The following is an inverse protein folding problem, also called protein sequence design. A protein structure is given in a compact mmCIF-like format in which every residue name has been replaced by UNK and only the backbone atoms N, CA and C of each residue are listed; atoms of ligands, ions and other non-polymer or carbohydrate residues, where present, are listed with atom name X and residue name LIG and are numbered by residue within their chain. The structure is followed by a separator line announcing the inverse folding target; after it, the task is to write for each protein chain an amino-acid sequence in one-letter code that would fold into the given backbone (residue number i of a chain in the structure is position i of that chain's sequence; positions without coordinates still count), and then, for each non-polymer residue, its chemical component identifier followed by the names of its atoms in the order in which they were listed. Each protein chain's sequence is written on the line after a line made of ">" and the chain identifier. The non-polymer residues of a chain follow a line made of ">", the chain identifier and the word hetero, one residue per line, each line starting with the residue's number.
data_IF_636107285031
#
_entry.id   IF_636107285031
#
_cell.length_a   1.000
_cell.length_b   1.000
_cell.length_c   1.000
_cell.angle_alpha   90.00
_cell.angle_beta   90.00
_cell.angle_gamma   90.00
#
_symmetry.space_group_name_H-M   'P 1'
#
loop_
_entity.id
_entity.type
_entity.pdbx_description
1 polymer ?
#
# COMPACT_ATOMS: atom_id res chain seq x y z
N UNK A 1 -5.42 -85.88 7.64
CA UNK A 1 -4.05 -84.53 8.05
C UNK A 1 -4.17 -84.01 6.40
N UNK A 2 -5.28 -82.79 6.52
CA UNK A 2 -5.27 -81.87 5.50
C UNK A 2 -4.15 -80.49 5.49
N UNK A 3 -3.39 -80.79 4.47
CA UNK A 3 -1.84 -79.67 4.15
C UNK A 3 -2.98 -78.36 3.74
N UNK A 4 -2.60 -77.68 4.39
CA UNK A 4 -3.82 -76.36 3.81
C UNK A 4 -2.22 -75.69 3.28
N UNK A 5 -2.38 -75.57 1.80
CA UNK A 5 -1.49 -74.52 1.02
C UNK A 5 -1.64 -73.78 1.17
N UNK A 6 -0.93 -72.33 1.67
CA UNK A 6 -1.68 -70.72 1.79
C UNK A 6 -0.15 -70.29 0.43
N UNK A 7 -1.24 -69.64 -0.64
CA UNK A 7 -0.50 -69.39 -1.55
C UNK A 7 -0.18 -67.95 -1.35
N UNK A 8 0.37 -67.22 -0.94
CA UNK A 8 0.94 -65.69 -1.14
C UNK A 8 0.88 -65.01 -2.11
N UNK A 9 -0.18 -64.40 -2.82
CA UNK A 9 -0.06 -63.27 -3.68
C UNK A 9 0.55 -62.32 -3.27
N UNK A 10 1.58 -61.96 -4.10
CA UNK A 10 2.46 -60.15 -3.23
C UNK A 10 2.20 -59.66 -4.66
N UNK A 11 1.51 -58.80 -4.10
CA UNK A 11 0.55 -57.75 -5.31
C UNK A 11 1.92 -56.70 -4.79
N UNK A 12 2.82 -56.50 -6.35
CA UNK A 12 3.64 -55.19 -6.57
C UNK A 12 3.20 -54.08 -7.12
N UNK A 13 2.59 -53.50 -6.16
CA UNK A 13 2.24 -52.19 -6.17
C UNK A 13 3.57 -51.51 -6.68
N UNK A 14 3.64 -51.33 -8.46
CA UNK A 14 4.25 -50.49 -9.40
C UNK A 14 4.08 -48.92 -8.72
N UNK A 15 4.23 -48.23 -7.70
CA UNK A 15 4.25 -46.96 -7.43
C UNK A 15 5.00 -46.11 -8.69
N UNK A 16 3.90 -45.78 -9.78
CA UNK A 16 4.62 -44.73 -11.40
C UNK A 16 4.78 -43.73 -10.80
N UNK A 17 6.19 -43.41 -9.74
CA UNK A 17 6.45 -42.06 -10.07
C UNK A 17 6.84 -41.63 -11.40
N UNK A 18 5.72 -40.73 -11.62
CA UNK A 18 5.82 -39.63 -12.92
C UNK A 18 7.18 -38.36 -12.21
N UNK A 19 7.88 -38.68 -12.69
CA UNK A 19 9.15 -37.95 -12.52
C UNK A 19 8.56 -36.41 -13.49
N UNK A 20 8.04 -35.52 -13.11
CA UNK A 20 7.74 -34.17 -13.55
C UNK A 20 9.09 -33.34 -13.79
N UNK A 21 9.30 -33.53 -15.03
CA UNK A 21 10.60 -32.39 -15.30
C UNK A 21 10.27 -31.15 -14.98
N UNK A 22 11.15 -30.53 -14.23
CA UNK A 22 10.89 -29.11 -13.96
C UNK A 22 11.65 -28.15 -14.75
N UNK A 23 11.58 -27.54 -15.63
CA UNK A 23 12.01 -26.53 -16.50
C UNK A 23 11.78 -25.03 -15.99
N UNK A 24 12.58 -24.20 -16.19
CA UNK A 24 12.22 -22.44 -16.05
C UNK A 24 11.37 -22.22 -16.91
N UNK A 25 10.54 -21.44 -16.41
CA UNK A 25 9.23 -20.54 -17.28
C UNK A 25 9.70 -19.40 -17.91
N UNK A 26 9.68 -19.42 -19.44
CA UNK A 26 10.24 -18.30 -20.01
C UNK A 26 9.63 -17.02 -19.57
N UNK A 27 8.34 -16.48 -19.02
CA UNK A 27 7.66 -15.46 -18.35
C UNK A 27 7.64 -16.08 -16.72
N UNK A 28 8.41 -16.06 -15.45
CA UNK A 28 8.19 -16.33 -14.12
C UNK A 28 7.28 -15.50 -13.53
N UNK A 29 6.52 -16.49 -12.69
CA UNK A 29 5.53 -15.75 -11.97
C UNK A 29 6.28 -14.70 -11.13
N UNK A 30 5.46 -13.62 -10.83
CA UNK A 30 5.34 -12.52 -9.40
C UNK A 30 4.31 -12.27 -8.81
N UNK A 31 5.18 -12.26 -7.42
CA UNK A 31 3.62 -11.65 -6.64
C UNK A 31 4.03 -10.52 -5.42
N UNK A 32 3.42 -9.41 -5.52
CA UNK A 32 3.87 -8.50 -4.40
C UNK A 32 2.66 -8.00 -3.61
N UNK A 33 3.04 -7.81 -2.28
CA UNK A 33 1.91 -7.84 -1.32
C UNK A 33 2.66 -6.41 -0.84
N UNK A 34 1.70 -4.95 -0.62
CA UNK A 34 1.76 -4.00 -0.14
C UNK A 34 0.75 -3.55 0.63
N UNK A 35 1.32 -2.96 2.15
CA UNK A 35 -0.03 -2.24 2.45
C UNK A 35 0.34 -0.43 2.20
N UNK A 36 -0.73 -0.07 1.77
CA UNK A 36 -0.48 1.71 1.35
C UNK A 36 -2.07 2.06 2.53
N UNK A 37 -1.56 2.90 3.39
CA UNK A 37 -2.34 3.50 4.34
C UNK A 37 -2.54 2.64 5.48
N UNK A 38 -3.81 1.92 5.56
CA UNK A 38 -4.37 0.64 6.01
C UNK A 38 -5.00 -0.64 4.76
N UNK A 39 -4.76 -0.09 3.95
CA UNK A 39 -5.21 -1.17 2.71
C UNK A 39 -4.11 -1.86 2.26
N UNK A 40 -4.34 -3.34 2.25
CA UNK A 40 -3.55 -4.07 1.63
C UNK A 40 -3.88 -3.81 -0.04
N UNK A 41 -2.81 -4.23 -0.66
CA UNK A 41 -2.86 -4.23 -2.29
C UNK A 41 -2.01 -5.71 -2.38
N UNK A 42 -2.32 -6.47 -3.77
CA UNK A 42 -1.57 -7.51 -3.52
C UNK A 42 -1.66 -7.42 -5.23
N UNK A 43 -0.30 -7.75 -6.17
CA UNK A 43 -0.49 -7.98 -7.49
C UNK A 43 -0.08 -9.56 -7.77
N UNK A 44 -0.63 -10.25 -8.77
CA UNK A 44 -0.41 -11.33 -9.08
C UNK A 44 -0.29 -11.58 -10.77
N UNK A 45 1.61 -11.75 -11.59
CA UNK A 45 1.59 -11.56 -12.93
C UNK A 45 2.77 -12.25 -13.20
N UNK A 46 2.94 -12.65 -14.45
CA UNK A 46 3.79 -13.25 -15.26
C UNK A 46 4.80 -12.28 -15.70
N UNK A 47 6.28 -12.48 -15.86
CA UNK A 47 7.07 -11.53 -15.98
C UNK A 47 8.01 -12.01 -17.51
N UNK A 48 7.49 -11.18 -18.63
CA UNK A 48 8.11 -11.26 -19.91
C UNK A 48 9.05 -10.59 -19.97
N UNK A 49 10.64 -11.20 -20.48
CA UNK A 49 11.26 -10.38 -20.79
C UNK A 49 11.83 -9.70 -22.28
N UNK A 50 12.18 -8.90 -22.59
CA UNK A 50 11.68 -8.07 -23.55
C UNK A 50 13.27 -9.01 -24.64
N UNK A 51 14.21 -9.48 -24.32
CA UNK A 51 15.39 -10.16 -24.92
C UNK A 51 15.59 -9.40 -26.65
N UNK A 52 15.75 -8.29 -26.70
CA UNK A 52 16.19 -7.52 -27.91
C UNK A 52 15.19 -7.30 -28.60
N UNK A 53 13.80 -7.86 -28.66
CA UNK A 53 12.41 -7.39 -29.18
C UNK A 53 11.92 -5.58 -28.65
N UNK A 54 11.72 -5.37 -30.26
CA UNK A 54 10.49 -4.06 -29.50
C UNK A 54 9.13 -4.32 -29.13
N UNK A 55 8.95 -3.65 -27.62
CA UNK A 55 7.39 -3.99 -26.90
C UNK A 55 6.56 -3.53 -27.46
N UNK A 56 6.66 -1.96 -27.08
CA UNK A 56 5.52 -1.59 -27.64
C UNK A 56 5.33 -1.25 -29.33
N UNK A 57 4.37 -1.43 -29.72
CA UNK A 57 3.88 -1.57 -30.97
C UNK A 57 4.42 -2.41 -31.50
N UNK A 58 4.88 -3.27 -31.28
CA UNK A 58 5.46 -4.82 -31.94
C UNK A 58 4.78 -5.98 -31.05
N UNK A 59 5.64 -6.36 -30.31
CA UNK A 59 5.20 -7.35 -29.27
C UNK A 59 4.18 -7.23 -28.74
N UNK A 60 3.62 -5.90 -28.13
CA UNK A 60 2.86 -5.51 -27.48
C UNK A 60 1.72 -4.26 -28.21
N UNK A 61 0.92 -5.02 -29.75
CA UNK A 61 0.29 -3.63 -30.68
C UNK A 61 -0.58 -2.58 -30.11
N UNK A 62 0.21 -1.76 -30.55
CA UNK A 62 -0.97 -0.48 -30.22
C UNK A 62 -2.33 -0.29 -30.76
N UNK A 63 -3.66 -0.43 -29.40
CA UNK A 63 -4.38 -0.26 -30.21
C UNK A 63 -5.64 -1.39 -29.60
N UNK A 64 -4.53 -2.45 -28.88
CA UNK A 64 -4.93 -3.58 -28.54
C UNK A 64 -4.79 -4.20 -27.44
N UNK A 65 -5.96 -4.74 -26.67
CA UNK A 65 -6.13 -5.22 -25.44
C UNK A 65 -4.95 -6.22 -25.26
N UNK A 66 -4.44 -5.85 -24.00
CA UNK A 66 -3.38 -6.76 -23.14
C UNK A 66 -3.09 -7.71 -21.81
N UNK A 67 -2.86 -7.98 -21.82
CA UNK A 67 -3.47 -9.12 -20.43
C UNK A 67 -2.52 -8.59 -19.58
N UNK A 68 -1.59 -7.54 -19.89
CA UNK A 68 -0.94 -6.31 -18.62
C UNK A 68 0.24 -7.71 -17.97
N UNK A 69 0.96 -8.33 -19.02
CA UNK A 69 1.77 -9.72 -18.68
C UNK A 69 1.99 -10.71 -19.00
N UNK A 70 2.23 -11.98 -19.01
CA UNK A 70 2.38 -12.93 -19.47
C UNK A 70 1.64 -14.33 -19.30
N UNK A 71 1.15 -15.70 -19.78
CA UNK A 71 0.14 -16.60 -19.50
C UNK A 71 -0.94 -16.40 -18.93
N UNK A 72 -1.48 -16.66 -17.09
CA UNK A 72 -2.70 -16.42 -17.24
C UNK A 72 -2.70 -14.06 -17.19
N UNK A 73 -3.80 -14.39 -17.14
CA UNK A 73 -4.28 -12.85 -16.76
C UNK A 73 -3.48 -11.95 -15.79
N UNK A 74 -2.68 -11.03 -15.60
CA UNK A 74 -2.44 -9.96 -13.93
C UNK A 74 -3.78 -9.62 -13.22
N UNK A 75 -3.65 -10.29 -12.43
CA UNK A 75 -4.87 -10.04 -11.10
C UNK A 75 -4.31 -8.88 -10.03
N UNK A 76 -5.14 -7.94 -9.90
CA UNK A 76 -4.41 -7.03 -8.10
C UNK A 76 -6.03 -6.97 -7.40
N UNK A 77 -5.58 -7.26 -6.18
CA UNK A 77 -6.52 -7.41 -5.00
C UNK A 77 -6.21 -6.38 -4.19
N UNK A 78 -7.47 -5.76 -3.75
CA UNK A 78 -7.69 -4.50 -2.83
C UNK A 78 -8.79 -5.09 -1.71
N UNK A 79 -8.07 -4.79 -0.48
CA UNK A 79 -8.51 -5.12 0.79
C UNK A 79 -9.69 -4.06 1.30
N UNK A 80 -9.58 -2.91 0.68
CA UNK A 80 -10.80 -2.33 1.25
C UNK A 80 -11.08 -1.27 -0.14
N UNK A 81 -12.49 -0.65 -0.37
CA UNK A 81 -12.83 -0.01 -1.80
C UNK A 81 -11.52 1.46 -1.64
N UNK A 82 -11.59 1.64 -2.86
CA UNK A 82 -10.24 2.36 -3.23
C UNK A 82 -10.59 3.17 -4.68
N UNK A 83 -10.27 4.70 -4.78
CA UNK A 83 -10.62 5.56 -5.41
C UNK A 83 -9.31 5.88 -6.94
N UNK A 84 -10.37 5.54 -7.92
CA UNK A 84 -9.73 5.27 -9.51
C UNK A 84 -9.88 6.91 -10.10
N UNK A 85 -8.43 7.54 -10.81
CA UNK A 85 -9.53 8.82 -11.67
C UNK A 85 -10.95 9.28 -11.14
N UNK A 86 -11.01 9.49 -9.92
CA UNK A 86 -12.33 9.83 -8.95
C UNK A 86 -13.09 9.12 -9.44
N UNK A 87 -13.30 7.55 -9.55
CA UNK A 87 -14.02 6.79 -9.42
C UNK A 87 -13.79 5.85 -8.39
N UNK A 88 -15.01 5.30 -7.49
CA UNK A 88 -14.31 4.31 -6.59
C UNK A 88 -14.75 2.79 -7.16
N UNK A 89 -13.56 1.77 -6.82
CA UNK A 89 -13.35 0.72 -7.40
C UNK A 89 -13.38 -0.28 -6.43
N UNK A 90 -14.76 -0.93 -5.35
CA UNK A 90 -14.70 -1.42 -4.83
C UNK A 90 -13.59 -2.62 -4.24
N UNK A 91 -13.89 -2.78 -2.92
CA UNK A 91 -12.74 -4.01 -2.82
C UNK A 91 -12.77 -5.29 -3.50
N UNK A 92 -12.03 -6.23 -3.60
CA UNK A 92 -11.80 -7.65 -4.82
C UNK A 92 -10.87 -7.46 -5.29
N UNK A 93 -10.55 -8.88 -5.98
CA UNK A 93 -10.26 -8.71 -6.74
C UNK A 93 -10.24 -8.71 -8.55
N UNK A 94 -9.34 -8.34 -9.33
CA UNK A 94 -9.77 -7.74 -10.03
C UNK A 94 -8.65 -8.28 -11.64
N UNK A 95 -9.23 -8.63 -12.88
CA UNK A 95 -7.67 -8.70 -13.70
C UNK A 95 -7.76 -7.65 -14.58
N UNK A 96 -6.32 -7.28 -14.44
CA UNK A 96 -5.81 -5.91 -14.94
C UNK A 96 -5.90 -6.50 -16.49
N UNK A 97 -5.98 -5.55 -17.04
CA UNK A 97 -5.85 -5.27 -18.35
C UNK A 97 -5.71 -3.78 -18.82
N UNK A 98 -4.39 -4.15 -20.10
CA UNK A 98 -4.53 -2.62 -20.41
C UNK A 98 -4.45 -2.54 -22.43
N UNK A 99 -4.82 -0.92 -22.92
CA UNK A 99 -4.66 -0.99 -24.06
C UNK A 99 -3.78 0.45 -24.48
N UNK A 100 -2.53 0.07 -24.98
CA UNK A 100 -1.17 0.70 -25.03
C UNK A 100 -1.76 1.32 -26.16
N UNK A 101 -1.55 2.62 -25.88
CA UNK A 101 -1.79 3.52 -27.35
C UNK A 101 -0.09 4.71 -27.47
N UNK A 102 0.15 5.17 -28.22
CA UNK A 102 1.56 6.23 -28.41
C UNK A 102 1.68 6.90 -27.30
N UNK A 103 0.74 7.50 -26.87
CA UNK A 103 0.13 9.10 -26.25
C UNK A 103 -0.58 8.82 -24.81
N UNK A 104 -1.14 7.25 -24.95
CA UNK A 104 -2.16 7.56 -23.77
C UNK A 104 -2.57 6.27 -23.71
N UNK A 105 -2.30 5.35 -22.57
CA UNK A 105 -3.02 4.07 -21.80
C UNK A 105 -4.17 4.42 -21.51
N UNK A 106 -5.80 3.09 -21.59
CA UNK A 106 -6.33 2.49 -21.08
C UNK A 106 -5.73 1.84 -20.11
N UNK A 107 -6.33 1.61 -18.39
CA UNK A 107 -6.17 0.72 -17.36
C UNK A 107 -7.44 0.03 -17.09
N UNK A 108 -7.56 -1.15 -17.12
CA UNK A 108 -8.83 -1.79 -17.09
C UNK A 108 -9.17 -2.42 -15.44
N UNK A 109 -10.00 -2.97 -14.77
CA UNK A 109 -10.28 -3.24 -14.06
C UNK A 109 -11.43 -4.54 -14.18
N UNK A 110 -11.08 -5.65 -14.53
CA UNK A 110 -12.61 -6.60 -15.36
C UNK A 110 -12.63 -7.27 -13.84
N UNK A 111 -14.22 -7.71 -14.07
CA UNK A 111 -14.52 -9.12 -12.64
C UNK A 111 -13.98 -10.27 -12.80
N UNK A 112 -14.08 -10.27 -14.39
CA UNK A 112 -13.82 -12.06 -14.76
C UNK A 112 -11.75 -12.03 -14.53
N UNK A 113 -11.82 -12.83 -13.33
CA UNK A 113 -10.25 -13.04 -13.11
C UNK A 113 -9.47 -14.05 -13.62
N UNK A 114 -10.29 -15.29 -13.91
CA UNK A 114 -9.78 -16.89 -14.13
C UNK A 114 -9.49 -16.79 -15.83
N UNK A 115 -9.03 -16.32 -16.43
CA UNK A 115 -8.54 -16.32 -18.04
C UNK A 115 -7.16 -16.58 -17.85
N UNK A 116 -7.09 -17.56 -18.98
CA UNK A 116 -5.39 -17.80 -19.51
C UNK A 116 -5.31 -16.56 -20.58
N UNK A 117 -5.28 -15.78 -20.35
CA UNK A 117 -4.93 -13.78 -20.90
C UNK A 117 -6.06 -13.54 -20.99
N UNK A 118 -6.37 -12.99 -21.98
CA UNK A 118 -7.66 -12.34 -22.59
C UNK A 118 -8.66 -13.08 -22.21
N UNK A 119 -9.95 -12.78 -21.98
CA UNK A 119 -11.22 -13.58 -22.44
C UNK A 119 -11.26 -14.20 -23.29
N UNK A 120 -12.06 -14.80 -24.07
CA UNK A 120 -12.47 -15.39 -25.22
C UNK A 120 -13.18 -15.14 -25.95
N UNK A 121 -14.16 -14.21 -25.00
CA UNK A 121 -15.29 -13.17 -25.37
C UNK A 121 -14.83 -12.07 -24.34
N UNK A 122 -14.75 -10.92 -24.79
CA UNK A 122 -14.62 -9.73 -23.78
C UNK A 122 -16.29 -9.12 -23.63
N UNK A 123 -16.68 -9.15 -22.44
CA UNK A 123 -17.82 -8.31 -21.83
C UNK A 123 -17.93 -7.29 -21.11
N UNK A 124 -18.22 -6.03 -22.03
CA UNK A 124 -18.19 -4.49 -21.07
C UNK A 124 -18.45 -4.33 -20.09
N UNK A 125 -19.64 -5.60 -19.78
CA UNK A 125 -20.81 -5.48 -18.16
C UNK A 125 -19.45 -6.03 -17.17
N UNK A 126 -18.62 -6.54 -17.29
CA UNK A 126 -17.80 -7.35 -16.22
C UNK A 126 -16.64 -6.03 -16.48
N UNK A 127 -16.27 -4.89 -17.02
CA UNK A 127 -15.73 -3.92 -17.09
C UNK A 127 -15.59 -2.94 -15.85
N UNK A 128 -15.46 -2.88 -14.69
CA UNK A 128 -15.83 -2.52 -13.78
C UNK A 128 -15.46 -1.08 -13.66
N UNK A 129 -14.09 -1.16 -13.93
CA UNK A 129 -13.54 0.67 -13.91
C UNK A 129 -12.72 0.48 -14.84
N UNK A 130 -12.48 1.61 -15.94
CA UNK A 130 -11.37 2.12 -16.49
C UNK A 130 -10.83 3.47 -16.24
N UNK A 131 -9.55 3.65 -16.56
CA UNK A 131 -8.76 4.80 -16.12
C UNK A 131 -7.99 5.21 -17.36
N UNK A 132 -7.70 6.00 -17.82
CA UNK A 132 -6.52 6.47 -18.55
C UNK A 132 -5.44 7.26 -18.05
N UNK A 133 -4.01 6.83 -18.75
CA UNK A 133 -2.76 7.37 -18.12
C UNK A 133 -1.75 7.71 -19.32
N UNK A 134 -1.06 8.58 -19.31
CA UNK A 134 -0.10 8.95 -19.86
C UNK A 134 1.05 8.07 -19.91
N UNK A 135 1.77 7.51 -20.97
CA UNK A 135 3.35 7.04 -20.79
C UNK A 135 4.19 8.11 -20.42
N UNK A 136 5.53 7.06 -19.43
CA UNK A 136 6.33 8.10 -19.32
C UNK A 136 7.70 7.23 -19.90
N UNK A 137 8.31 8.21 -20.63
CA UNK A 137 9.97 7.75 -21.20
C UNK A 137 10.91 7.36 -20.29
N UNK A 138 11.35 6.23 -20.21
CA UNK A 138 12.21 6.26 -18.99
C UNK A 138 13.86 6.39 -19.49
N UNK A 139 15.01 7.27 -18.74
CA UNK A 139 16.12 6.59 -19.37
C UNK A 139 17.00 5.41 -18.98
N UNK A 140 16.36 4.65 -18.71
CA UNK A 140 16.82 3.18 -18.54
C UNK A 140 16.13 2.42 -19.29
N UNK A 141 16.76 1.17 -19.72
CA UNK A 141 15.64 0.21 -20.28
C UNK A 141 15.62 -0.84 -18.89
N UNK A 142 14.50 -1.32 -18.65
CA UNK A 142 13.50 -2.35 -18.11
C UNK A 142 13.65 -3.87 -18.87
N UNK A 143 14.22 -4.47 -18.85
CA UNK A 143 14.54 -5.93 -19.60
C UNK A 143 13.44 -6.26 -19.40
N UNK A 144 12.93 -6.66 -18.03
CA UNK A 144 11.95 -7.56 -17.44
C UNK A 144 11.07 -6.91 -17.32
N UNK A 145 9.37 -7.12 -17.88
CA UNK A 145 8.02 -6.48 -17.21
C UNK A 145 8.03 -6.71 -16.06
N UNK A 146 7.82 -5.46 -14.95
CA UNK A 146 7.63 -4.92 -13.64
C UNK A 146 6.27 -4.30 -13.53
N UNK A 147 5.66 -4.60 -12.61
CA UNK A 147 4.79 -4.19 -11.34
C UNK A 147 5.30 -3.50 -10.38
N UNK A 148 4.55 -2.37 -10.24
CA UNK A 148 5.65 -1.98 -8.89
C UNK A 148 4.20 -1.45 -8.00
N UNK A 149 4.11 -0.83 -6.62
CA UNK A 149 3.26 -0.56 -5.93
C UNK A 149 4.28 0.46 -5.07
N UNK A 150 3.76 1.98 -5.84
CA UNK A 150 5.08 3.52 -5.24
C UNK A 150 5.04 4.38 -5.16
N UNK A 151 5.28 5.19 -4.97
CA UNK A 151 5.25 6.98 -4.55
C UNK A 151 4.09 6.83 -3.40
N UNK A 152 4.53 6.06 -2.07
CA UNK A 152 2.96 5.62 -0.84
C UNK A 152 3.25 6.98 -0.40
N UNK A 153 1.78 7.24 0.07
CA UNK A 153 1.62 7.96 1.06
C UNK A 153 0.71 7.51 2.14
N UNK A 154 0.32 7.86 3.26
CA UNK A 154 -0.69 7.45 4.38
C UNK A 154 -2.11 7.42 3.12
N UNK A 155 -2.57 7.95 2.47
CA UNK A 155 -3.74 8.15 1.34
C UNK A 155 -3.86 7.81 0.13
N UNK A 156 -2.56 7.44 -0.30
CA UNK A 156 -2.73 6.94 -1.90
C UNK A 156 -1.34 6.45 -2.25
N UNK A 157 -1.43 5.37 -3.39
CA UNK A 157 -0.15 4.99 -4.19
C UNK A 157 -0.51 5.31 -5.38
N UNK A 158 0.60 4.31 -6.01
CA UNK A 158 0.58 4.33 -7.86
C UNK A 158 0.94 2.79 -8.06
N UNK A 159 0.48 2.58 -8.80
CA UNK A 159 0.61 1.02 -9.60
C UNK A 159 0.95 1.89 -10.60
N UNK A 160 2.61 1.05 -10.60
CA UNK A 160 3.36 1.17 -11.94
C UNK A 160 4.27 -0.14 -12.83
N UNK A 161 4.00 0.49 -13.62
CA UNK A 161 4.03 -0.67 -14.72
C UNK A 161 4.92 -0.05 -15.39
N UNK A 162 6.45 -0.67 -15.76
CA UNK A 162 7.42 -0.59 -16.70
C UNK A 162 7.95 -1.64 -17.41
N UNK A 163 8.26 -1.27 -18.62
CA UNK A 163 9.06 -2.35 -19.83
C UNK A 163 9.45 -1.79 -20.76
N UNK A 164 10.51 -1.83 -21.40
CA UNK A 164 12.01 -1.09 -22.15
C UNK A 164 12.11 -0.12 -21.84
N UNK A 165 11.99 0.86 -22.50
CA UNK A 165 11.56 2.46 -22.01
C UNK A 165 10.54 3.06 -21.81
N UNK A 166 9.85 2.55 -21.22
CA UNK A 166 7.85 3.09 -21.30
C UNK A 166 7.79 2.61 -19.41
N UNK A 167 7.01 3.57 -18.87
CA UNK A 167 6.12 3.23 -17.90
C UNK A 167 5.04 3.81 -17.42
N UNK A 168 3.97 3.52 -17.48
CA UNK A 168 2.55 3.88 -16.70
C UNK A 168 2.17 3.94 -15.23
N UNK A 169 2.18 4.80 -14.72
CA UNK A 169 1.92 4.86 -13.25
C UNK A 169 0.08 5.48 -13.16
N UNK A 170 -0.21 4.13 -12.22
CA UNK A 170 -1.75 4.71 -12.22
C UNK A 170 -1.91 5.43 -10.58
N UNK A 171 -2.42 6.28 -10.54
CA UNK A 171 -2.64 6.95 -9.05
C UNK A 171 -4.31 6.30 -8.75
N UNK A 172 -4.06 5.14 -7.23
CA UNK A 172 -5.03 5.26 -6.34
C UNK A 172 -5.13 5.52 -5.12
N UNK A 173 -6.53 5.60 -5.00
CA UNK A 173 -6.57 6.54 -2.74
C UNK A 173 -7.02 5.39 -2.23
N UNK A 174 -6.88 5.78 -0.91
CA UNK A 174 -7.31 4.67 0.24
C UNK A 174 -7.75 4.98 0.84
N UNK A 175 -8.73 4.87 1.90
CA UNK A 175 -9.87 5.21 2.71
C UNK A 175 -8.98 5.09 4.43
N UNK A 176 -7.47 5.53 3.97
CA UNK A 176 -7.05 5.57 5.76
C UNK A 176 -7.49 6.27 6.54
N UNK A 177 -8.02 7.60 6.20
CA UNK A 177 -8.03 8.50 7.30
C UNK A 177 -9.32 7.96 7.92
N UNK A 178 -10.58 7.56 7.03
CA UNK A 178 -11.64 6.81 7.67
C UNK A 178 -11.72 6.07 8.21
N UNK A 179 -10.81 4.98 7.96
CA UNK A 179 -10.67 3.46 8.67
C UNK A 179 -10.15 4.03 9.94
N UNK A 180 -9.00 4.97 9.88
CA UNK A 180 -8.53 5.37 11.36
C UNK A 180 -8.51 5.83 12.43
N UNK A 181 -9.47 7.25 11.77
CA UNK A 181 -10.49 7.74 12.80
C UNK A 181 -11.91 6.84 13.13
N UNK A 182 -12.40 5.91 12.35
CA UNK A 182 -13.25 4.89 12.99
C UNK A 182 -12.45 4.51 14.17
N UNK A 183 -11.66 3.85 13.93
CA UNK A 183 -10.70 2.58 15.15
C UNK A 183 -10.54 3.59 16.08
N UNK A 184 -9.83 4.87 15.76
CA UNK A 184 -9.83 5.64 17.18
C UNK A 184 -11.03 6.20 17.88
N UNK A 185 -12.12 6.10 17.57
CA UNK A 185 -13.25 6.09 18.18
C UNK A 185 -13.93 5.42 18.77
N UNK A 186 -13.69 4.11 18.15
CA UNK A 186 -13.96 2.85 19.26
C UNK A 186 -13.03 2.40 19.87
N UNK A 187 -11.84 2.81 19.93
CA UNK A 187 -10.72 2.40 20.87
C UNK A 187 -10.91 3.65 22.03
N UNK A 188 -11.77 4.99 21.86
CA UNK A 188 -11.80 5.64 23.06
C UNK A 188 -12.88 5.22 23.90
N UNK A 189 -13.95 4.45 23.91
CA UNK A 189 -14.49 3.91 24.88
C UNK A 189 -13.93 3.69 25.64
N UNK A 190 -12.26 3.41 26.26
CA UNK A 190 -11.32 3.17 27.46
C UNK A 190 -9.76 3.00 27.08
N UNK A 191 -9.73 4.24 26.46
CA UNK A 191 -8.18 3.87 25.94
C UNK A 191 -7.00 4.30 27.11
N UNK A 192 -6.35 3.31 26.48
CA UNK A 192 -4.56 3.83 27.39
C UNK A 192 -4.10 4.75 26.98
N UNK A 193 -2.85 5.35 27.76
CA UNK A 193 -2.28 6.40 27.47
C UNK A 193 -1.49 6.39 25.96
N UNK A 194 -1.08 5.33 25.45
CA UNK A 194 -0.83 4.74 23.97
C UNK A 194 -1.81 5.36 23.07
N UNK A 195 -2.71 5.16 23.26
CA UNK A 195 -4.24 5.32 22.11
C UNK A 195 -4.64 6.56 22.13
N UNK A 196 -4.69 7.48 23.61
CA UNK A 196 -4.43 8.70 23.82
C UNK A 196 -3.43 9.44 22.77
N UNK A 197 -2.52 8.74 22.63
CA UNK A 197 -1.41 9.52 21.96
C UNK A 197 -1.01 9.70 20.73
N UNK A 198 -1.22 8.23 20.33
CA UNK A 198 -1.62 7.86 18.67
C UNK A 198 -2.70 8.81 18.55
N UNK A 199 -4.06 8.41 19.17
CA UNK A 199 -5.02 9.13 18.28
C UNK A 199 -4.70 10.91 18.34
N UNK A 200 -4.43 11.39 19.42
CA UNK A 200 -4.09 12.99 19.01
C UNK A 200 -2.87 12.95 17.87
N UNK A 201 -1.96 12.24 17.64
CA UNK A 201 -1.03 12.46 16.98
C UNK A 201 -1.43 12.33 15.35
N UNK A 202 -1.94 11.51 15.60
CA UNK A 202 -2.69 10.72 13.50
C UNK A 202 -3.99 12.55 13.52
N UNK A 203 -4.57 12.86 14.16
CA UNK A 203 -5.05 14.05 14.54
C UNK A 203 -4.89 15.11 14.06
N UNK A 204 -3.29 14.85 14.78
CA UNK A 204 -2.65 16.61 14.06
C UNK A 204 -2.29 16.59 12.74
N UNK A 205 -1.41 15.30 12.38
CA UNK A 205 -1.32 14.98 10.80
C UNK A 205 -2.41 15.06 10.11
N UNK A 206 -3.02 14.64 9.89
CA UNK A 206 -4.29 14.44 8.89
C UNK A 206 -5.38 15.47 9.22
N UNK A 207 -4.92 17.19 9.79
CA UNK A 207 -5.84 18.45 10.05
C UNK A 207 -6.88 17.93 10.31
N UNK A 208 -7.64 16.61 11.04
CA UNK A 208 -8.61 16.55 11.58
C UNK A 208 -8.88 17.52 12.85
N UNK A 209 -9.89 17.52 13.59
CA UNK A 209 -10.60 18.20 14.55
C UNK A 209 -8.85 18.66 16.01
N UNK A 210 -8.51 19.54 15.48
CA UNK A 210 -7.47 20.09 16.82
C UNK A 210 -7.61 20.31 18.13
N UNK A 211 -8.73 20.13 18.61
CA UNK A 211 -9.55 20.65 20.03
C UNK A 211 -9.62 18.97 20.40
N UNK A 212 -10.18 17.82 19.42
CA UNK A 212 -10.42 16.50 20.03
C UNK A 212 -9.32 16.37 20.14
N UNK A 213 -7.83 15.89 19.39
CA UNK A 213 -6.46 15.98 19.46
C UNK A 213 -5.54 16.52 21.10
N UNK A 214 -5.66 17.94 21.12
CA UNK A 214 -5.74 18.31 22.02
C UNK A 214 -6.03 17.91 23.69
N UNK A 215 -7.51 17.39 23.40
CA UNK A 215 -8.18 16.96 24.61
C UNK A 215 -7.56 15.94 24.99
N UNK A 216 -7.32 14.71 23.75
CA UNK A 216 -7.06 13.63 23.73
C UNK A 216 -5.34 13.56 24.52
N UNK A 217 -4.46 14.27 24.35
CA UNK A 217 -3.63 14.57 24.66
C UNK A 217 -2.96 15.10 25.76
N UNK A 218 -3.97 15.85 26.11
CA UNK A 218 -4.04 16.30 27.76
C UNK A 218 -4.34 15.04 28.58
N UNK A 219 -5.59 14.22 28.10
CA UNK A 219 -6.19 12.89 28.95
C UNK A 219 -4.82 12.17 28.80
N UNK A 220 -3.78 11.83 28.02
CA UNK A 220 -2.86 11.17 27.73
C UNK A 220 -1.51 11.52 29.24
N UNK A 221 -1.23 12.97 29.14
CA UNK A 221 -0.64 13.19 30.58
C UNK A 221 -1.42 13.33 31.24
N UNK A 222 -2.32 13.32 31.75
CA UNK A 222 -2.92 13.36 33.23
C UNK A 222 -2.81 11.56 33.68
N UNK A 223 -3.59 10.78 32.74
CA UNK A 223 -3.08 9.29 33.35
C UNK A 223 -1.88 9.11 33.75
N UNK A 224 -0.29 9.66 33.28
CA UNK A 224 0.88 10.02 33.76
C UNK A 224 0.56 10.56 34.92
N UNK A 225 -0.17 11.09 35.66
CA UNK A 225 -0.09 11.77 36.80
C UNK A 225 0.93 11.13 38.00
N UNK A 226 1.90 11.60 38.67
CA UNK A 226 3.22 10.47 39.56
C UNK A 226 4.17 10.49 38.39
N UNK A 227 4.02 10.16 37.19
CA UNK A 227 5.39 9.77 36.78
C UNK A 227 5.88 11.29 35.67
N UNK A 228 7.21 11.31 35.00
CA UNK A 228 7.59 12.45 34.28
C UNK A 228 6.87 11.74 32.32
N UNK A 229 6.56 13.23 32.38
CA UNK A 229 5.69 13.17 30.99
C UNK A 229 7.01 12.98 30.21
N UNK A 230 6.88 12.12 28.80
CA UNK A 230 8.11 12.00 28.03
C UNK A 230 7.99 13.06 27.18
N UNK A 231 9.30 13.67 26.78
CA UNK A 231 9.49 14.68 26.10
C UNK A 231 8.98 14.58 24.70
N UNK A 232 8.40 13.57 24.10
CA UNK A 232 8.02 13.44 22.80
C UNK A 232 6.05 13.58 22.67
N UNK A 233 5.72 13.64 23.81
CA UNK A 233 4.38 13.64 24.79
C UNK A 233 4.27 14.80 24.46
N UNK A 234 5.35 15.77 25.46
CA UNK A 234 4.72 17.40 25.26
C UNK A 234 5.04 17.96 23.47
N UNK A 235 6.24 17.15 23.38
CA UNK A 235 6.24 17.81 21.77
C UNK A 235 5.32 17.98 20.97
N UNK A 236 4.47 16.34 21.08
CA UNK A 236 2.97 16.52 20.41
C UNK A 236 2.34 17.55 20.79
N UNK A 237 1.79 17.79 21.93
CA UNK A 237 1.01 19.01 22.21
C UNK A 237 1.42 20.28 22.01
N UNK A 238 2.73 20.60 22.20
CA UNK A 238 2.80 21.86 22.06
C UNK A 238 2.75 22.16 20.79
N UNK A 239 2.89 20.98 19.63
CA UNK A 239 2.50 21.35 18.08
C UNK A 239 0.76 21.49 17.55
N UNK A 240 0.39 20.77 18.96
CA UNK A 240 -1.32 21.02 18.70
C UNK A 240 -1.81 22.19 18.76
N UNK A 241 -1.00 22.98 20.15
CA UNK A 241 -1.81 24.09 20.56
C UNK A 241 -0.71 25.21 19.42
N UNK A 242 0.03 24.96 18.66
CA UNK A 242 0.67 25.67 18.16
C UNK A 242 -0.46 25.87 16.78
N UNK A 243 -1.01 25.09 16.03
CA UNK A 243 -1.54 24.66 15.44
C UNK A 243 -3.24 25.10 15.25
N UNK A 244 -3.67 25.35 16.63
CA UNK A 244 -4.89 25.94 17.13
C UNK A 244 -4.27 27.40 17.51
N UNK A 245 -3.39 27.88 17.20
CA UNK A 245 -3.28 29.47 17.63
C UNK A 245 -2.59 29.90 18.95
N UNK A 246 -2.86 29.08 19.76
CA UNK A 246 -2.06 29.23 21.27
C UNK A 246 -0.27 29.36 21.11
N UNK A 247 -0.05 30.15 20.69
CA UNK A 247 1.33 30.01 20.41
C UNK A 247 2.26 29.85 21.51
N UNK A 248 1.14 31.11 22.87
CA UNK A 248 1.93 31.24 24.33
C UNK A 248 1.84 29.66 24.84
N UNK A 249 1.02 28.99 24.97
CA UNK A 249 1.05 27.59 25.00
C UNK A 249 1.93 26.73 25.01
N UNK A 250 2.02 26.92 23.54
CA UNK A 250 2.84 25.84 22.72
C UNK A 250 4.03 26.24 22.90
N UNK A 251 4.85 27.16 23.13
CA UNK A 251 6.22 27.72 23.54
C UNK A 251 6.51 27.48 25.15
N UNK A 252 5.32 27.25 25.75
CA UNK A 252 5.54 27.02 27.35
C UNK A 252 5.96 25.15 27.04
N UNK A 253 5.22 24.50 26.58
CA UNK A 253 4.92 23.25 26.57
C UNK A 253 5.76 22.51 25.42
N UNK A 254 6.68 23.56 24.73
CA UNK A 254 8.04 23.05 24.06
C UNK A 254 9.37 23.44 24.45
N UNK A 255 9.00 24.29 25.75
CA UNK A 255 10.17 24.35 27.07
C UNK A 255 10.14 23.36 27.51
N UNK A 256 9.09 22.67 28.12
CA UNK A 256 9.08 21.42 29.29
C UNK A 256 9.63 20.12 28.23
N UNK A 257 9.15 20.67 26.85
CA UNK A 257 9.90 18.81 26.26
C UNK A 257 11.39 19.28 25.57
N UNK A 258 11.36 20.20 25.78
CA UNK A 258 13.38 20.71 25.54
C UNK A 258 13.91 20.20 26.95
N UNK A 259 13.50 20.88 28.24
CA UNK A 259 14.15 20.25 29.53
C UNK A 259 14.41 18.48 29.35
N UNK A 260 13.21 17.98 29.01
CA UNK A 260 13.04 16.38 29.16
C UNK A 260 13.63 15.83 27.93
N UNK A 261 13.73 16.30 27.06
CA UNK A 261 14.45 15.88 26.04
C UNK A 261 16.09 16.20 26.20
N UNK A 262 16.50 17.02 26.84
CA UNK A 262 17.82 17.54 27.22
C UNK A 262 18.46 16.70 28.37
N UNK A 263 17.67 16.04 29.21
CA UNK A 263 17.49 14.99 30.11
C UNK A 263 17.90 13.75 29.86
N UNK A 264 16.99 13.56 28.85
CA UNK A 264 16.88 12.17 28.04
C UNK A 264 18.06 12.01 26.80
N UNK A 265 19.01 12.91 26.97
CA UNK A 265 20.33 13.13 25.92
C UNK A 265 19.93 12.68 24.35
N UNK A 266 18.55 13.24 24.40
CA UNK A 266 17.34 13.18 22.35
C UNK A 266 18.63 14.30 22.05
N UNK A 267 19.59 14.59 21.00
CA UNK A 267 19.84 15.88 20.32
C UNK A 267 18.77 16.04 19.40
N UNK A 268 18.00 15.34 18.66
CA UNK A 268 16.85 15.65 17.59
C UNK A 268 15.75 16.54 18.23
N UNK A 269 14.85 15.77 18.84
CA UNK A 269 14.32 16.80 20.10
C UNK A 269 14.46 18.09 20.79
N UNK A 270 15.69 17.60 21.28
CA UNK A 270 16.58 18.89 21.98
C UNK A 270 16.19 20.25 20.60
N UNK A 271 16.88 19.75 19.10
CA UNK A 271 17.14 20.75 18.42
C UNK A 271 15.83 20.99 18.03
N UNK A 272 14.71 20.31 17.44
CA UNK A 272 13.35 20.31 17.23
C UNK A 272 12.85 21.18 18.30
N UNK A 273 12.87 21.04 19.17
CA UNK A 273 11.97 22.14 20.07
C UNK A 273 12.90 23.79 20.13
N UNK A 274 13.74 24.10 20.16
CA UNK A 274 14.51 25.00 20.07
C UNK A 274 14.40 25.96 18.78
N UNK A 275 14.28 25.03 17.63
CA UNK A 275 13.41 25.45 16.51
C UNK A 275 12.42 26.21 16.47
N UNK A 276 11.26 25.40 16.89
CA UNK A 276 9.51 25.58 17.26
C UNK A 276 9.55 26.84 18.31
N UNK A 277 10.22 27.02 19.39
CA UNK A 277 10.52 27.69 20.15
C UNK A 277 10.76 29.47 19.56
N UNK A 278 11.88 29.09 18.59
CA UNK A 278 12.21 30.49 18.03
C UNK A 278 11.29 30.72 16.52
N UNK A 279 10.77 29.72 16.17
CA UNK A 279 9.41 30.12 15.17
C UNK A 279 8.66 30.65 15.76
N UNK A 280 7.83 30.15 16.63
CA UNK A 280 6.64 30.80 17.72
C UNK A 280 6.77 32.12 18.17
N UNK A 281 7.99 32.09 18.41
CA UNK A 281 8.88 33.65 19.07
C UNK A 281 8.53 34.74 18.22
N UNK A 282 8.45 34.97 16.94
CA UNK A 282 8.50 36.08 16.16
C UNK A 282 7.33 37.07 16.05
N UNK A 283 7.27 37.78 16.27
CA UNK A 283 6.01 38.27 15.93
C UNK A 283 5.28 38.74 14.42
#
# INVERSE_FOLDING_TARGET
>A
MKKIIITGALMLAFMVSSAQVRTPQSSPAAHIEQTVGLTDVKVEYSRPSAKGRSVYGELVPFGRMWRTGANANTTITFSEDVVIGGKTLPKGQYALFTLPKADSWDVIFYADTNNWGLPEKYDDKKEVLRTNVKPEFLSRNVETFTIGINNLDNDYGFIEMAWEKTMVAVKFEVPTKKMALTSIETAMAGPSVNDLFASAQYYYQSGADQNKALAWINQAIDKMKGQEVPFYVLRQKSLIQAKLGDKKGAIETAKQSLAASEKANNSDYVKMNKDSINEWSRK
#
